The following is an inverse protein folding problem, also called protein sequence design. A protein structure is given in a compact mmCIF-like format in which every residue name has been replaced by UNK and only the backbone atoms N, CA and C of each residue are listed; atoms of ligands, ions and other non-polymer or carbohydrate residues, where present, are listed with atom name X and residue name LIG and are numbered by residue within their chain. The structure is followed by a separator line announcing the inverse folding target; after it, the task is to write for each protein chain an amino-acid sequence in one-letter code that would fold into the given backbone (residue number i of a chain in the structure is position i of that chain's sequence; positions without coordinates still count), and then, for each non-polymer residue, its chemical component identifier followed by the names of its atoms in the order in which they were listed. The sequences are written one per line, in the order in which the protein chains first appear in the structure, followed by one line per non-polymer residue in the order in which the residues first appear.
data_IF_621864439108
#
_entry.id   IF_621864439108
#
_cell.length_a   1.000
_cell.length_b   1.000
_cell.length_c   1.000
_cell.angle_alpha   90.00
_cell.angle_beta   90.00
_cell.angle_gamma   90.00
#
_symmetry.space_group_name_H-M   'P 1'
#
loop_
_entity.id
_entity.type
_entity.pdbx_description
1 polymer ?
#
# COMPACT_ATOMS: atom_id res chain seq x y z
N UNK A 1 7.49 26.74 -13.29
CA UNK A 1 6.80 27.38 -13.87
C UNK A 1 5.70 26.69 -15.37
N UNK A 2 4.86 26.78 -15.57
CA UNK A 2 3.33 26.19 -16.90
C UNK A 2 2.72 24.94 -15.92
N UNK A 3 1.89 24.54 -15.06
CA UNK A 3 0.31 23.97 -15.39
C UNK A 3 -0.33 24.12 -14.70
N UNK A 4 -0.91 25.65 -15.10
CA UNK A 4 -2.14 26.87 -14.65
C UNK A 4 -2.67 27.16 -15.61
N UNK A 5 -3.43 26.47 -16.59
CA UNK A 5 -4.03 27.58 -17.73
C UNK A 5 -4.93 26.61 -18.76
N UNK A 6 -6.14 25.71 -17.61
CA UNK A 6 -6.88 25.24 -18.24
C UNK A 6 -8.20 25.86 -17.45
N UNK A 7 -8.82 26.80 -17.72
CA UNK A 7 -10.32 27.18 -17.67
C UNK A 7 -10.34 28.46 -17.52
N UNK A 8 -10.46 28.67 -19.17
CA UNK A 8 -11.20 30.30 -19.77
C UNK A 8 -11.96 29.83 -20.57
N UNK A 9 -13.37 29.72 -20.48
CA UNK A 9 -14.12 30.26 -21.61
C UNK A 9 -15.17 31.25 -21.02
N UNK A 10 -15.36 32.25 -21.46
CA UNK A 10 -16.30 33.17 -20.99
C UNK A 10 -18.06 32.53 -21.72
N UNK A 11 -19.37 33.54 -20.92
CA UNK A 11 -20.86 32.81 -21.48
C UNK A 11 -21.07 31.68 -20.58
N UNK A 12 -21.50 32.49 -19.42
CA UNK A 12 -22.59 32.40 -18.80
C UNK A 12 -23.20 34.19 -18.30
N UNK A 13 -23.91 34.79 -18.61
CA UNK A 13 -24.56 36.09 -18.17
C UNK A 13 -25.42 35.39 -17.15
N UNK A 14 -24.89 35.64 -15.86
CA UNK A 14 -25.86 35.65 -14.72
C UNK A 14 -26.15 37.09 -14.56
N UNK A 15 -27.17 37.67 -14.38
CA UNK A 15 -27.31 38.78 -13.50
C UNK A 15 -26.97 39.16 -12.58
N UNK A 16 -26.56 40.41 -12.52
CA UNK A 16 -25.55 40.99 -11.66
C UNK A 16 -26.83 41.64 -10.48
N UNK A 17 -26.99 40.34 -9.29
CA UNK A 17 -27.60 40.95 -8.58
C UNK A 17 -26.62 41.11 -7.23
N UNK A 18 -26.62 42.57 -6.97
CA UNK A 18 -25.93 43.05 -5.90
C UNK A 18 -26.24 42.28 -4.25
N UNK A 19 -25.71 41.35 -4.46
CA UNK A 19 -26.33 40.89 -3.13
C UNK A 19 -24.89 40.98 -2.52
N UNK A 20 -24.84 41.86 -1.22
CA UNK A 20 -24.32 41.80 -0.11
C UNK A 20 -23.63 40.64 0.21
N UNK A 21 -22.15 40.40 0.70
CA UNK A 21 -21.85 39.44 0.65
C UNK A 21 -22.40 38.82 2.59
N UNK A 22 -23.58 38.17 2.57
CA UNK A 22 -23.96 37.65 3.90
C UNK A 22 -22.76 36.99 4.53
N UNK A 23 -22.76 37.27 5.98
CA UNK A 23 -21.41 37.23 6.65
C UNK A 23 -21.43 35.34 6.79
N UNK A 24 -21.99 34.68 6.02
CA UNK A 24 -22.38 33.39 5.95
C UNK A 24 -21.51 32.74 4.58
N UNK A 25 -21.53 33.06 3.39
CA UNK A 25 -20.86 33.10 2.56
C UNK A 25 -19.20 33.19 2.56
N UNK A 26 -18.55 34.36 3.23
CA UNK A 26 -17.23 34.79 3.97
C UNK A 26 -16.50 33.32 4.45
N UNK A 27 -17.81 32.97 5.41
CA UNK A 27 -17.70 31.95 6.33
C UNK A 27 -16.96 31.07 5.96
N UNK A 28 -17.96 30.25 4.58
CA UNK A 28 -17.93 28.99 3.74
C UNK A 28 -16.76 29.22 3.05
N UNK A 29 -16.25 30.32 2.59
CA UNK A 29 -14.54 30.49 1.84
C UNK A 29 -13.87 30.22 2.57
N UNK A 30 -13.60 31.07 4.25
CA UNK A 30 -13.00 30.60 4.97
C UNK A 30 -12.24 28.64 5.37
N UNK A 31 -14.19 28.26 5.70
CA UNK A 31 -14.07 26.88 5.83
C UNK A 31 -12.78 26.01 5.20
N UNK A 32 -13.23 26.55 3.50
CA UNK A 32 -12.93 25.94 2.38
C UNK A 32 -10.81 26.01 2.44
N UNK A 33 -10.54 27.38 2.56
CA UNK A 33 -9.21 27.68 2.01
C UNK A 33 -8.86 26.86 3.93
N UNK A 34 -8.82 26.86 4.85
CA UNK A 34 -8.43 26.01 6.10
C UNK A 34 -8.37 24.72 5.64
N UNK A 35 -9.37 24.34 4.98
CA UNK A 35 -9.58 23.00 4.59
C UNK A 35 -8.59 22.64 3.86
N UNK A 36 -8.09 23.57 2.83
CA UNK A 36 -7.00 23.47 1.38
C UNK A 36 -6.02 23.73 2.08
N UNK A 37 -5.71 24.69 3.17
CA UNK A 37 -4.36 24.88 3.90
C UNK A 37 -3.84 23.54 5.05
N UNK A 38 -4.85 22.98 5.74
CA UNK A 38 -4.63 21.99 6.13
C UNK A 38 -4.24 20.81 5.50
N UNK A 39 -4.47 20.64 4.15
CA UNK A 39 -3.81 19.63 3.30
C UNK A 39 -2.99 19.30 3.06
N UNK A 40 -1.88 20.86 2.46
CA UNK A 40 -0.69 21.13 2.11
C UNK A 40 -0.47 20.86 3.44
N UNK A 41 0.27 21.32 4.85
CA UNK A 41 0.13 21.33 5.67
C UNK A 41 0.58 19.50 6.82
N UNK A 42 -0.41 18.70 6.38
CA UNK A 42 -0.38 17.26 6.95
C UNK A 42 0.82 16.47 5.52
N UNK A 43 0.04 16.96 4.16
CA UNK A 43 0.86 16.53 3.27
C UNK A 43 2.80 16.85 3.37
N UNK A 44 3.44 18.64 3.93
CA UNK A 44 4.31 18.64 4.40
C UNK A 44 4.82 17.80 5.11
N UNK A 45 4.25 18.32 6.55
CA UNK A 45 4.56 16.99 7.57
C UNK A 45 5.03 15.45 7.28
N UNK A 46 4.17 15.00 6.52
CA UNK A 46 4.51 13.41 5.85
C UNK A 46 6.06 13.60 4.50
N UNK A 47 6.21 14.66 4.22
CA UNK A 47 7.39 14.83 3.01
C UNK A 47 8.25 15.44 3.92
N UNK A 48 8.30 16.16 4.79
CA UNK A 48 9.31 16.15 6.02
C UNK A 48 9.73 14.72 6.90
N UNK A 49 8.61 14.10 7.06
CA UNK A 49 8.92 12.73 7.99
C UNK A 49 9.43 11.78 6.81
N UNK A 50 9.27 11.37 5.24
CA UNK A 50 9.93 10.88 4.85
C UNK A 50 11.25 11.37 4.42
N UNK A 51 11.76 12.52 4.41
CA UNK A 51 12.84 13.29 4.32
C UNK A 51 13.98 12.77 5.29
N UNK A 52 13.06 13.12 6.33
CA UNK A 52 13.77 12.73 7.48
C UNK A 52 14.32 10.98 7.88
N UNK A 53 13.84 10.32 7.35
CA UNK A 53 13.60 8.86 7.27
C UNK A 53 14.76 8.50 6.11
N UNK A 54 14.77 9.12 5.42
CA UNK A 54 15.90 8.73 4.34
C UNK A 54 17.31 9.58 4.99
N UNK A 55 17.32 10.44 5.17
CA UNK A 55 18.47 10.89 6.00
C UNK A 55 18.87 10.25 7.30
N UNK A 56 18.42 9.28 8.10
CA UNK A 56 18.48 8.38 9.21
C UNK A 56 19.03 7.20 8.15
N UNK A 57 18.25 6.73 7.44
CA UNK A 57 18.52 5.53 6.17
C UNK A 57 20.01 5.88 5.97
N UNK A 58 20.81 7.10 5.41
CA UNK A 58 21.65 7.44 4.47
C UNK A 58 22.49 7.14 5.74
N UNK A 59 22.86 7.88 6.57
CA UNK A 59 23.87 7.94 7.81
C UNK A 59 24.12 6.20 8.20
N UNK A 60 22.92 5.70 8.44
CA UNK A 60 23.28 4.03 9.53
C UNK A 60 23.63 3.42 7.74
N UNK A 61 23.41 3.46 6.42
CA UNK A 61 24.18 2.57 5.55
C UNK A 61 25.42 3.26 5.58
N UNK A 62 25.77 4.80 5.07
CA UNK A 62 27.04 4.89 5.53
C UNK A 62 28.44 4.28 6.61
N UNK A 63 27.82 4.49 7.28
CA UNK A 63 28.71 4.26 8.65
C UNK A 63 28.71 2.76 8.55
N UNK A 64 27.92 1.72 8.59
CA UNK A 64 27.89 0.25 8.05
C UNK A 64 29.02 -0.16 6.99
N UNK A 65 28.63 0.48 5.68
CA UNK A 65 29.10 -0.18 4.44
C UNK A 65 29.77 0.46 4.15
N UNK A 66 30.21 1.66 4.19
CA UNK A 66 31.42 2.93 4.10
C UNK A 66 32.98 2.06 4.31
N UNK A 67 32.71 1.92 5.49
CA UNK A 67 34.50 1.28 6.11
C UNK A 67 34.37 -0.19 5.12
N UNK A 68 33.86 -1.06 5.15
CA UNK A 68 34.38 -2.42 4.29
C UNK A 68 34.23 -1.96 2.90
N UNK A 69 33.30 -1.24 1.68
CA UNK A 69 34.20 -0.36 0.66
C UNK A 69 35.44 -0.27 0.74
N UNK A 70 35.88 0.68 1.46
CA UNK A 70 37.19 1.45 1.30
C UNK A 70 38.18 0.02 1.89
N UNK A 71 37.86 -1.19 2.59
CA UNK A 71 38.55 -1.94 2.98
C UNK A 71 38.82 -2.75 1.62
N UNK A 72 37.87 -2.85 0.99
CA UNK A 72 37.99 -4.21 -0.63
C UNK A 72 38.27 -3.09 -1.50
N UNK A 73 38.31 -2.01 -1.69
CA UNK A 73 38.92 -0.87 -2.25
C UNK A 73 40.69 -0.83 -2.37
N UNK A 74 40.95 -0.45 -0.94
CA UNK A 74 42.45 -1.02 -0.88
C UNK A 74 43.08 -2.32 -1.01
N UNK A 75 41.73 -3.76 -0.68
CA UNK A 75 42.56 -4.62 -1.44
C UNK A 75 42.55 -5.07 -2.57
N UNK A 76 41.74 -4.78 -3.65
CA UNK A 76 41.43 -5.05 -4.91
C UNK A 76 42.79 -4.42 -5.38
N UNK A 77 43.65 -2.63 -4.76
CA UNK A 77 44.67 -1.75 -5.35
C UNK A 77 46.10 -2.65 -4.40
N UNK A 78 46.14 -3.35 -3.57
CA UNK A 78 47.13 -4.30 -3.29
C UNK A 78 47.53 -5.09 -3.87
N UNK A 79 46.09 -5.90 -4.13
CA UNK A 79 46.33 -7.32 -5.22
C UNK A 79 47.06 -7.21 -6.95
N UNK A 80 46.62 -5.82 -7.30
CA UNK A 80 46.74 -5.47 -8.36
C UNK A 80 48.47 -5.02 -8.27
N UNK A 81 49.01 -4.30 -7.51
CA UNK A 81 50.41 -3.91 -6.93
C UNK A 81 51.20 -4.95 -6.81
N UNK A 82 50.80 -6.04 -5.56
CA UNK A 82 51.61 -7.02 -5.98
C UNK A 82 51.50 -8.31 -7.24
N UNK A 83 50.36 -8.16 -7.96
CA UNK A 83 50.66 -9.11 -9.24
C UNK A 83 51.60 -8.39 -10.17
N UNK A 84 51.54 -6.95 -10.08
CA UNK A 84 51.94 -5.88 -11.11
C UNK A 84 53.82 -6.66 -10.96
N UNK A 85 54.01 -6.32 -9.74
CA UNK A 85 55.49 -6.59 -8.70
C UNK A 85 56.01 -8.49 -9.34
N UNK A 86 54.96 -9.18 -9.31
CA UNK A 86 55.54 -10.52 -9.75
C UNK A 86 55.45 -11.39 -10.73
N UNK A 87 54.59 -10.22 -11.50
CA UNK A 87 54.74 -10.23 -13.20
C UNK A 87 55.17 -8.98 -13.83
N UNK A 88 56.29 -8.98 -13.46
CA UNK A 88 57.11 -7.65 -14.56
C UNK A 88 57.06 -7.54 -15.99
N UNK A 89 56.58 -8.94 -16.38
CA UNK A 89 55.80 -8.73 -18.40
C UNK A 89 54.83 -8.35 -18.62
N UNK A 90 54.27 -7.66 -17.44
CA UNK A 90 52.89 -7.43 -17.93
C UNK A 90 52.83 -5.68 -17.05
N UNK A 91 52.44 -5.02 -18.30
CA UNK A 91 52.51 -3.25 -18.19
C UNK A 91 51.42 -3.10 -17.49
N UNK A 92 51.55 -2.15 -16.52
CA UNK A 92 49.83 -1.51 -15.80
C UNK A 92 49.21 -0.90 -16.99
N UNK A 93 49.01 -0.95 -17.74
CA UNK A 93 48.20 -0.20 -18.68
C UNK A 93 47.87 -1.74 -19.83
N UNK A 94 48.21 -2.43 -19.69
CA UNK A 94 47.71 -3.72 -20.65
C UNK A 94 46.84 -4.44 -19.36
N UNK A 95 47.11 -4.18 -18.14
CA UNK A 95 46.49 -4.94 -17.33
C UNK A 95 45.25 -3.99 -16.85
N UNK A 96 45.58 -2.78 -17.03
CA UNK A 96 44.04 -2.00 -16.68
C UNK A 96 43.30 -2.53 -18.10
N UNK A 97 43.76 -2.12 -19.25
CA UNK A 97 42.85 -2.94 -20.44
C UNK A 97 42.40 -3.79 -20.38
N UNK A 98 42.64 -5.11 -20.35
CA UNK A 98 42.44 -6.41 -19.78
C UNK A 98 41.02 -6.14 -18.27
N UNK A 99 41.41 -5.60 -18.11
CA UNK A 99 39.90 -5.92 -16.73
C UNK A 99 38.85 -4.47 -17.47
N UNK A 100 39.23 -3.46 -18.01
CA UNK A 100 38.17 -2.71 -18.02
C UNK A 100 37.87 -2.27 -19.86
N UNK A 101 38.54 -2.38 -20.78
CA UNK A 101 37.95 -2.95 -21.99
C UNK A 101 36.85 -3.46 -22.03
N UNK A 102 36.31 -2.65 -23.07
CA UNK A 102 34.97 -3.59 -23.85
C UNK A 102 34.77 -5.26 -24.22
N UNK A 103 35.99 -6.10 -24.36
CA UNK A 103 35.95 -7.43 -24.58
C UNK A 103 36.63 -7.74 -22.76
N UNK A 104 36.87 -6.77 -21.86
CA UNK A 104 37.47 -7.25 -20.46
C UNK A 104 36.94 -7.77 -19.74
N UNK A 105 37.13 -8.62 -18.43
CA UNK A 105 36.58 -9.43 -17.32
C UNK A 105 35.28 -7.96 -16.76
N UNK A 106 35.13 -6.91 -16.63
CA UNK A 106 34.17 -6.31 -16.04
C UNK A 106 33.00 -6.15 -16.79
N UNK A 107 33.37 -6.27 -17.97
CA UNK A 107 32.05 -6.74 -19.30
C UNK A 107 31.18 -7.86 -19.20
N UNK A 108 32.17 -9.07 -18.98
CA UNK A 108 31.94 -10.18 -19.24
C UNK A 108 30.99 -10.41 -18.17
N UNK A 109 31.80 -10.10 -16.50
CA UNK A 109 30.77 -10.03 -15.50
C UNK A 109 29.40 -9.11 -15.30
N UNK A 110 29.87 -7.82 -16.15
CA UNK A 110 27.95 -7.36 -16.63
C UNK A 110 27.34 -8.09 -17.41
N UNK A 111 27.64 -9.21 -18.34
CA UNK A 111 26.87 -9.74 -18.72
C UNK A 111 26.27 -10.88 -18.22
N UNK A 112 26.99 -11.33 -16.56
CA UNK A 112 26.54 -12.73 -16.37
C UNK A 112 27.08 -13.60 -16.32
N UNK A 113 28.49 -13.25 -16.89
CA UNK A 113 29.52 -14.47 -17.22
C UNK A 113 30.60 -14.71 -16.03
N UNK A 114 30.38 -15.73 -15.38
CA UNK A 114 31.49 -16.59 -14.43
C UNK A 114 32.86 -16.43 -14.79
N UNK A 115 33.88 -16.06 -14.43
CA UNK A 115 35.46 -16.41 -14.77
C UNK A 115 35.74 -17.32 -14.21
N UNK A 116 35.41 -17.22 -13.22
CA UNK A 116 36.03 -18.45 -11.96
C UNK A 116 35.39 -19.93 -12.66
N UNK A 117 34.22 -20.23 -13.70
CA UNK A 117 33.90 -20.99 -13.87
C UNK A 117 34.86 -22.13 -15.08
N UNK A 118 35.52 -23.41 -14.60
CA UNK A 118 36.27 -23.90 -15.84
C UNK A 118 35.30 -24.85 -16.65
N UNK A 119 33.94 -24.61 -16.43
CA UNK A 119 32.81 -25.78 -16.91
C UNK A 119 32.25 -25.25 -18.25
N UNK A 120 31.85 -26.04 -19.18
CA UNK A 120 31.11 -25.37 -20.33
C UNK A 120 29.78 -24.29 -20.28
N UNK A 121 30.34 -23.70 -20.91
CA UNK A 121 29.13 -22.29 -21.02
C UNK A 121 27.79 -22.90 -20.49
N UNK A 122 27.01 -22.70 -19.21
CA UNK A 122 25.95 -22.69 -18.62
C UNK A 122 25.32 -21.36 -18.57
N UNK A 123 24.01 -21.52 -19.69
CA UNK A 123 23.19 -20.37 -19.86
C UNK A 123 22.23 -20.14 -18.85
N UNK A 124 22.41 -18.67 -18.81
CA UNK A 124 21.51 -17.90 -17.76
C UNK A 124 19.92 -17.62 -18.34
N UNK A 125 20.20 -17.91 -19.49
CA UNK A 125 18.93 -17.38 -20.24
C UNK A 125 17.92 -18.98 -21.34
N UNK A 126 18.53 -20.13 -20.35
CA UNK A 126 17.57 -21.08 -20.09
C UNK A 126 16.04 -20.87 -20.02
N UNK A 127 15.24 -21.74 -20.85
CA UNK A 127 13.63 -21.78 -20.52
C UNK A 127 13.15 -21.14 -19.22
N UNK A 128 13.35 -21.76 -18.16
CA UNK A 128 13.28 -22.38 -16.86
C UNK A 128 13.46 -20.57 -15.82
N UNK A 129 14.74 -19.99 -16.43
CA UNK A 129 15.68 -18.71 -15.76
C UNK A 129 14.86 -18.01 -16.83
N UNK A 130 14.46 -17.95 -18.02
CA UNK A 130 13.70 -16.31 -18.84
C UNK A 130 12.07 -16.73 -18.67
N UNK A 131 11.47 -17.88 -18.10
CA UNK A 131 10.59 -17.49 -17.39
C UNK A 131 10.47 -16.77 -16.10
N UNK A 132 11.35 -17.37 -15.25
CA UNK A 132 11.71 -16.62 -13.46
C UNK A 132 11.80 -15.30 -13.83
N UNK A 133 12.79 -14.72 -14.87
CA UNK A 133 12.97 -13.57 -15.13
C UNK A 133 11.78 -12.41 -15.70
N UNK A 134 11.26 -13.43 -16.78
CA UNK A 134 9.98 -12.93 -17.16
C UNK A 134 8.88 -12.75 -15.69
N UNK A 135 8.86 -13.29 -14.99
CA UNK A 135 8.00 -13.41 -13.84
C UNK A 135 8.83 -11.99 -13.36
N UNK A 136 9.87 -11.71 -12.85
CA UNK A 136 10.35 -10.67 -11.45
C UNK A 136 10.29 -9.50 -12.20
N UNK A 137 10.13 -9.37 -13.69
CA UNK A 137 9.30 -8.03 -14.28
C UNK A 137 8.08 -7.60 -14.35
N UNK A 138 7.14 -8.30 -14.02
CA UNK A 138 5.68 -8.47 -13.92
C UNK A 138 5.08 -8.06 -12.01
N UNK A 139 6.13 -8.86 -11.36
CA UNK A 139 5.97 -8.72 -10.14
C UNK A 139 6.63 -7.52 -9.55
N UNK A 140 7.33 -6.24 -10.44
CA UNK A 140 7.95 -5.37 -10.07
C UNK A 140 9.11 -5.81 -9.21
N UNK A 141 9.77 -7.06 -8.98
CA UNK A 141 10.95 -7.30 -7.86
C UNK A 141 12.07 -6.58 -8.79
N UNK A 142 12.34 -7.44 -9.82
CA UNK A 142 13.28 -6.99 -10.89
C UNK A 142 14.64 -6.74 -10.12
N UNK A 143 15.19 -8.47 -10.03
CA UNK A 143 16.21 -8.65 -9.02
C UNK A 143 17.54 -8.16 -9.59
N UNK A 144 17.99 -7.87 -11.48
CA UNK A 144 19.02 -7.10 -12.03
C UNK A 144 19.87 -8.16 -12.18
N UNK A 145 19.97 -9.12 -11.25
CA UNK A 145 21.10 -9.91 -11.29
C UNK A 145 21.75 -10.70 -13.08
N UNK A 146 20.56 -10.78 -13.86
CA UNK A 146 20.48 -10.41 -15.02
C UNK A 146 19.57 -9.90 -15.90
N UNK A 147 20.32 -8.77 -16.86
CA UNK A 147 19.23 -7.93 -17.61
C UNK A 147 19.59 -7.85 -19.47
N UNK A 148 18.47 -7.81 -19.89
CA UNK A 148 18.57 -7.21 -21.48
C UNK A 148 19.81 -6.79 -22.04
N UNK A 149 21.01 -7.12 -22.51
CA UNK A 149 21.78 -6.07 -23.05
C UNK A 149 21.73 -6.06 -24.90
N UNK A 150 20.45 -6.65 -25.28
CA UNK A 150 20.57 -6.09 -26.59
C UNK A 150 19.26 -5.07 -27.04
N UNK A 151 19.52 -4.36 -28.01
CA UNK A 151 18.35 -3.74 -28.48
C UNK A 151 17.27 -3.82 -28.13
N UNK A 152 17.30 -5.08 -29.03
CA UNK A 152 15.59 -5.85 -29.20
C UNK A 152 15.44 -6.41 -27.89
N UNK A 153 16.15 -6.95 -27.02
CA UNK A 153 15.70 -7.18 -25.55
C UNK A 153 14.76 -5.86 -24.80
N UNK A 154 15.77 -5.20 -24.67
CA UNK A 154 15.16 -3.85 -23.73
C UNK A 154 13.84 -3.06 -24.61
N UNK A 155 13.54 -3.25 -25.85
CA UNK A 155 12.43 -2.70 -26.21
C UNK A 155 11.39 -3.68 -25.97
N UNK A 156 12.14 -4.92 -26.04
CA UNK A 156 10.56 -5.83 -25.88
C UNK A 156 10.12 -5.73 -24.41
N UNK A 157 11.44 -5.80 -23.17
CA UNK A 157 10.95 -5.62 -22.11
C UNK A 157 10.03 -4.51 -21.55
N UNK A 158 10.46 -3.13 -22.20
CA UNK A 158 9.93 -2.30 -22.09
C UNK A 158 7.44 -2.50 -22.73
N UNK A 159 7.71 -2.77 -23.51
CA UNK A 159 6.20 -3.49 -23.91
C UNK A 159 5.62 -4.38 -22.60
N UNK A 160 6.75 -5.27 -23.03
CA UNK A 160 6.06 -6.16 -21.69
C UNK A 160 5.68 -6.11 -20.39
N UNK A 161 6.67 -5.21 -19.32
CA UNK A 161 6.56 -4.92 -18.49
C UNK A 161 4.95 -3.57 -18.49
N UNK A 162 4.75 -2.94 -19.27
CA UNK A 162 3.65 -1.84 -19.40
C UNK A 162 2.29 -2.71 -19.66
N UNK A 163 2.14 -3.95 -19.90
CA UNK A 163 1.11 -5.05 -19.90
C UNK A 163 1.36 -6.09 -19.12
N UNK A 164 2.46 -6.51 -18.68
CA UNK A 164 2.43 -7.63 -17.96
C UNK A 164 2.25 -6.79 -16.52
N UNK A 165 2.40 -5.44 -15.82
CA UNK A 165 2.74 -5.39 -14.81
C UNK A 165 0.89 -5.07 -14.15
N UNK A 166 -0.10 -4.22 -14.62
CA UNK A 166 -1.54 -4.29 -14.58
C UNK A 166 -2.24 -5.73 -14.90
N UNK A 167 -1.61 -6.70 -15.44
CA UNK A 167 -2.33 -7.50 -16.06
C UNK A 167 -1.85 -8.56 -14.49
N UNK A 168 -0.65 -8.97 -14.22
CA UNK A 168 -0.09 -9.45 -12.82
C UNK A 168 -0.93 -8.58 -11.27
N UNK A 169 -1.32 -6.96 -11.36
CA UNK A 169 -1.95 -6.71 -10.43
C UNK A 169 -3.34 -6.87 -10.16
N UNK A 170 -4.04 -7.32 -11.52
CA UNK A 170 -5.06 -7.22 -11.68
C UNK A 170 -5.45 -9.02 -10.72
N UNK A 171 -4.24 -10.20 -10.97
CA UNK A 171 -4.54 -11.59 -10.59
C UNK A 171 -4.30 -11.43 -9.34
N UNK A 172 -2.72 -10.80 -8.67
CA UNK A 172 -2.77 -10.38 -7.40
C UNK A 172 -3.69 -9.87 -6.79
N UNK A 173 -4.73 -9.10 -7.00
CA UNK A 173 -5.80 -8.92 -6.27
C UNK A 173 -6.94 -9.43 -6.20
N UNK A 174 -7.08 -10.84 -7.39
CA UNK A 174 -8.13 -11.87 -7.20
C UNK A 174 -7.88 -12.78 -6.33
N UNK A 175 -6.11 -13.23 -6.48
CA UNK A 175 -5.68 -14.00 -5.64
C UNK A 175 -5.53 -13.71 -4.27
N UNK A 176 -5.39 -12.66 -3.65
CA UNK A 176 -5.37 -11.44 -2.63
C UNK A 176 -6.73 -12.37 -1.93
N UNK A 177 -7.72 -11.37 -2.79
CA UNK A 177 -9.29 -11.76 -2.49
C UNK A 177 -9.59 -13.26 -1.89
N UNK A 178 -9.64 -14.24 -2.97
CA UNK A 178 -9.78 -15.41 -2.80
C UNK A 178 -8.58 -15.79 -1.42
N UNK A 179 -7.24 -15.57 -1.20
CA UNK A 179 -6.53 -16.01 0.19
C UNK A 179 -7.16 -15.28 1.44
N UNK A 180 -7.36 -14.16 1.06
CA UNK A 180 -8.38 -13.47 2.45
C UNK A 180 -9.35 -14.17 2.73
N UNK A 181 -10.54 -14.39 1.99
CA UNK A 181 -11.78 -14.82 2.34
C UNK A 181 -11.39 -16.77 2.49
N UNK A 182 -10.13 -17.38 2.23
CA UNK A 182 -9.74 -18.46 2.94
C UNK A 182 -9.27 -18.27 4.12
N UNK A 183 -8.61 -17.39 4.52
CA UNK A 183 -8.25 -17.04 6.02
C UNK A 183 -9.40 -16.43 7.22
N UNK A 184 -10.05 -15.49 6.30
CA UNK A 184 -11.87 -15.28 6.94
C UNK A 184 -12.20 -16.51 7.21
N UNK A 185 -12.61 -17.42 6.82
CA UNK A 185 -13.65 -18.41 6.80
C UNK A 185 -12.84 -19.35 8.03
N UNK A 186 -11.60 -19.76 8.25
CA UNK A 186 -10.82 -20.37 9.13
C UNK A 186 -10.60 -19.55 10.08
N UNK A 187 -10.89 -18.25 9.95
CA UNK A 187 -10.98 -17.20 11.30
C UNK A 187 -12.26 -17.27 11.87
N UNK A 188 -13.27 -17.37 11.07
CA UNK A 188 -14.66 -17.68 11.23
C UNK A 188 -14.99 -18.77 12.15
N UNK A 189 -14.12 -19.99 11.51
CA UNK A 189 -14.67 -20.88 12.64
C UNK A 189 -13.50 -20.90 13.86
N UNK A 190 -12.70 -20.23 13.32
CA UNK A 190 -12.05 -19.51 15.54
C UNK A 190 -13.42 -18.96 16.13
N UNK A 191 -13.41 -17.73 15.61
CA UNK A 191 -14.40 -16.85 16.09
C UNK A 191 -15.92 -17.49 16.58
N UNK A 192 -16.67 -18.40 15.92
CA UNK A 192 -17.42 -19.02 16.43
C UNK A 192 -16.89 -19.98 17.75
N UNK A 193 -15.75 -20.55 17.89
CA UNK A 193 -15.50 -21.26 19.37
C UNK A 193 -15.48 -20.49 20.18
N UNK A 194 -14.85 -19.09 20.01
CA UNK A 194 -14.99 -17.85 21.17
C UNK A 194 -15.98 -17.03 21.25
N UNK A 195 -16.85 -17.01 20.61
CA UNK A 195 -18.52 -16.01 21.02
C UNK A 195 -19.00 -17.49 21.49
N UNK A 196 -18.64 -18.92 21.69
CA UNK A 196 -19.22 -19.58 23.05
C UNK A 196 -18.68 -18.98 24.20
N UNK A 197 -17.34 -18.13 24.21
CA UNK A 197 -17.09 -17.59 25.62
C UNK A 197 -17.34 -16.37 25.62
N UNK A 198 -18.49 -15.68 25.44
CA UNK A 198 -19.13 -14.45 25.54
C UNK A 198 -17.88 -13.20 25.64
N UNK A 199 -17.00 -13.72 24.28
CA UNK A 199 -16.19 -12.15 24.13
C UNK A 199 -17.20 -11.02 23.30
N UNK A 200 -15.85 -10.12 23.36
CA UNK A 200 -16.72 -9.10 22.95
C UNK A 200 -16.38 -8.90 21.29
N UNK A 201 -17.41 -8.46 20.24
CA UNK A 201 -17.00 -8.77 19.26
C UNK A 201 -15.68 -7.89 18.31
N UNK A 202 -15.38 -6.60 18.92
CA UNK A 202 -14.53 -5.81 18.72
C UNK A 202 -13.03 -6.48 18.82
N UNK A 203 -13.20 -6.93 19.77
CA UNK A 203 -12.08 -8.12 20.36
C UNK A 203 -11.65 -8.89 19.79
N UNK A 204 -12.54 -9.91 19.21
CA UNK A 204 -12.59 -11.02 17.87
C UNK A 204 -12.18 -10.73 17.00
N UNK A 205 -12.45 -9.21 16.44
CA UNK A 205 -11.78 -8.93 15.01
C UNK A 205 -10.56 -8.45 15.28
N UNK A 206 -9.93 -7.61 16.28
CA UNK A 206 -8.36 -7.69 16.84
C UNK A 206 -7.51 -9.13 16.88
N UNK A 207 -8.05 -9.57 17.03
CA UNK A 207 -7.75 -11.36 17.68
C UNK A 207 -7.13 -12.01 16.03
N UNK A 208 -8.60 -11.83 15.56
CA UNK A 208 -8.34 -12.42 14.09
C UNK A 208 -7.61 -12.06 13.02
N UNK A 209 -7.39 -10.78 12.99
CA UNK A 209 -6.48 -9.71 12.08
C UNK A 209 -4.52 -10.39 12.72
N UNK A 210 -4.67 -10.18 14.07
CA UNK A 210 -3.42 -10.59 14.40
C UNK A 210 -2.53 -11.99 14.51
N UNK A 211 -3.87 -13.01 14.56
CA UNK A 211 -3.49 -14.83 14.36
C UNK A 211 -3.47 -15.09 12.75
N UNK A 212 -4.44 -13.79 11.84
CA UNK A 212 -3.91 -14.10 10.11
C UNK A 212 -2.67 -13.34 10.00
N UNK A 213 -1.93 -11.89 10.62
CA UNK A 213 -0.58 -11.87 10.22
C UNK A 213 0.33 -13.04 10.64
N UNK A 214 0.26 -13.60 12.10
CA UNK A 214 1.10 -14.53 12.57
C UNK A 214 0.93 -15.63 11.89
N UNK A 215 0.34 -16.44 11.11
CA UNK A 215 -0.73 -17.32 10.33
C UNK A 215 0.03 -17.13 8.89
N UNK A 216 0.47 -16.04 8.04
CA UNK A 216 1.07 -15.78 7.27
C UNK A 216 2.63 -15.61 7.27
N UNK A 217 2.81 -14.72 8.35
CA UNK A 217 4.29 -14.82 8.59
C UNK A 217 4.86 -16.42 8.87
N UNK A 218 4.19 -17.13 9.37
CA UNK A 218 4.74 -18.39 9.77
C UNK A 218 5.24 -19.47 7.79
N UNK A 219 3.93 -19.10 7.28
CA UNK A 219 3.74 -19.82 6.36
C UNK A 219 4.53 -18.70 4.99
N UNK A 220 4.43 -17.54 4.78
CA UNK A 220 5.40 -16.66 3.61
C UNK A 220 6.45 -16.39 4.25
N UNK A 221 6.86 -16.30 5.48
CA UNK A 221 8.36 -15.75 5.49
C UNK A 221 9.27 -16.74 6.37
N UNK A 222 8.65 -17.64 7.41
CA UNK A 222 9.24 -18.38 8.58
C UNK A 222 10.09 -19.62 7.75
N UNK A 223 9.04 -20.35 7.02
CA UNK A 223 8.87 -21.42 6.37
C UNK A 223 9.89 -21.10 5.29
N UNK A 224 9.92 -20.73 4.68
CA UNK A 224 10.39 -20.15 3.33
C UNK A 224 12.22 -19.96 3.91
N UNK A 225 12.24 -19.09 4.69
CA UNK A 225 13.43 -18.68 5.42
C UNK A 225 14.23 -20.23 6.06
N UNK A 226 13.33 -21.14 6.44
CA UNK A 226 14.67 -22.58 6.52
C UNK A 226 14.64 -23.37 5.36
N UNK A 227 13.77 -23.18 4.26
CA UNK A 227 13.66 -23.67 3.51
C UNK A 227 14.99 -23.72 2.05
N UNK A 228 15.46 -22.19 2.28
CA UNK A 228 16.27 -21.35 1.54
C UNK A 228 17.51 -21.97 2.60
N UNK A 229 17.49 -21.82 3.50
CA UNK A 229 18.74 -22.48 4.39
C UNK A 229 19.10 -23.31 3.84
N UNK A 230 17.81 -24.91 3.97
CA UNK A 230 18.53 -25.87 3.61
C UNK A 230 19.09 -26.27 2.56
N UNK A 231 18.39 -25.38 1.09
CA UNK A 231 18.22 -26.41 -0.24
C UNK A 231 19.76 -24.85 -0.67
N UNK A 232 19.37 -23.40 -0.56
CA UNK A 232 20.52 -22.35 -0.72
C UNK A 232 21.87 -22.67 -0.26
N UNK A 233 22.05 -23.30 0.88
CA UNK A 233 23.02 -23.81 1.76
C UNK A 233 23.34 -22.01 2.90
N UNK A 234 22.46 -20.91 1.97
CA UNK A 234 22.39 -19.71 3.00
C UNK A 234 22.62 -19.46 4.58
N UNK A 235 23.05 -19.03 4.68
CA UNK A 235 23.06 -18.48 6.87
C UNK A 235 21.46 -18.28 6.60
N UNK A 236 20.73 -17.85 8.05
CA UNK A 236 19.50 -18.23 8.60
C UNK A 236 19.07 -16.03 8.09
N UNK A 237 20.02 -15.31 8.37
CA UNK A 237 20.13 -13.97 8.19
C UNK A 237 20.13 -13.54 6.67
N UNK A 238 20.95 -14.56 5.68
CA UNK A 238 20.73 -14.02 4.37
C UNK A 238 19.42 -14.40 3.58
N UNK A 239 19.22 -16.02 4.30
CA UNK A 239 17.88 -16.37 3.71
C UNK A 239 16.60 -15.71 4.06
N UNK A 240 16.24 -14.91 5.73
CA UNK A 240 15.77 -13.92 5.92
C UNK A 240 15.85 -12.44 4.78
N UNK A 241 17.01 -12.12 4.74
CA UNK A 241 17.04 -11.31 4.31
C UNK A 241 16.64 -11.36 2.47
N UNK A 242 16.59 -12.42 1.75
CA UNK A 242 15.84 -12.67 0.70
C UNK A 242 14.73 -12.60 0.68
N UNK A 243 14.35 -13.26 1.36
CA UNK A 243 12.57 -13.15 1.51
C UNK A 243 12.17 -12.39 1.78
N UNK A 244 12.69 -11.18 2.45
CA UNK A 244 11.68 -9.83 3.03
C UNK A 244 12.15 -9.34 1.91
N UNK A 245 13.42 -9.21 1.13
CA UNK A 245 13.57 -7.97 -0.13
C UNK A 245 12.76 -9.02 -1.41
N UNK A 246 12.29 -10.17 -1.22
CA UNK A 246 12.17 -10.27 -2.52
C UNK A 246 9.91 -9.78 -2.03
N UNK A 247 9.75 -10.26 -1.03
CA UNK A 247 8.02 -10.20 -0.98
C UNK A 247 8.01 -8.61 -0.79
N UNK A 248 9.04 -7.66 -0.42
CA UNK A 248 8.88 -6.52 -0.22
C UNK A 248 8.58 -5.58 -1.74
N UNK A 249 9.32 -6.88 -2.81
CA UNK A 249 9.73 -6.18 -4.11
C UNK A 249 10.61 -5.06 -4.75
N UNK A 250 11.55 -5.16 -3.52
CA UNK A 250 13.00 -4.72 -3.36
C UNK A 250 14.13 -5.43 -4.28
N UNK A 251 13.92 -6.59 -4.21
CA UNK A 251 14.59 -7.45 -5.20
C UNK A 251 16.57 -7.07 -5.57
N UNK A 252 17.07 -6.85 -4.33
CA UNK A 252 18.63 -6.27 -4.71
C UNK A 252 19.31 -7.22 -5.81
N UNK A 253 18.88 -8.86 -5.64
CA UNK A 253 19.79 -9.70 -6.94
C UNK A 253 20.96 -10.16 -6.54
N UNK A 254 21.49 -9.17 -5.14
CA UNK A 254 23.00 -10.19 -4.54
C UNK A 254 22.21 -11.50 -4.13
N UNK A 255 21.32 -11.61 -3.72
CA UNK A 255 20.65 -13.40 -3.53
C UNK A 255 19.43 -13.80 -4.19
N UNK A 256 19.88 -14.74 -5.27
CA UNK A 256 18.62 -15.52 -6.29
C UNK A 256 18.78 -16.47 -5.91
N UNK A 257 17.45 -17.25 -5.57
CA UNK A 257 17.41 -18.55 -5.49
C UNK A 257 17.25 -19.20 -6.56
N UNK A 258 17.56 -20.65 -6.66
CA UNK A 258 17.95 -21.55 -8.28
C UNK A 258 18.76 -21.15 -9.08
N UNK A 259 20.30 -20.39 -8.82
CA UNK A 259 20.80 -20.34 -9.72
C UNK A 259 21.92 -21.84 -10.15
N UNK A 260 22.08 -22.50 -9.28
CA UNK A 260 22.80 -23.83 -9.50
C UNK A 260 22.00 -25.24 -9.37
N UNK A 261 20.42 -25.19 -9.05
CA UNK A 261 19.76 -25.97 -9.01
C UNK A 261 18.69 -25.96 -10.05
N UNK A 262 17.65 -27.54 -10.19
CA UNK A 262 16.84 -28.29 -11.14
C UNK A 262 15.60 -27.25 -11.83
N UNK A 263 15.53 -27.87 -12.84
CA UNK A 263 14.53 -26.91 -13.68
C UNK A 263 13.38 -27.01 -12.76
N UNK A 264 12.90 -27.55 -12.43
CA UNK A 264 10.98 -27.58 -11.22
C UNK A 264 11.33 -26.34 -10.20
N UNK A 265 12.93 -26.10 -9.33
CA UNK A 265 12.71 -25.37 -8.54
C UNK A 265 12.41 -23.87 -8.88
N UNK A 266 12.80 -23.31 -9.85
CA UNK A 266 12.65 -21.85 -9.78
C UNK A 266 11.16 -21.34 -10.11
N UNK A 267 10.43 -22.31 -10.91
CA UNK A 267 8.87 -22.08 -11.17
C UNK A 267 8.36 -22.64 -9.82
N UNK A 268 8.60 -23.49 -9.08
CA UNK A 268 8.21 -23.73 -7.47
C UNK A 268 8.18 -22.35 -6.57
N UNK A 269 9.49 -21.65 -6.97
CA UNK A 269 9.84 -20.42 -6.16
C UNK A 269 8.68 -19.17 -6.36
N UNK A 270 8.95 -19.41 -7.83
CA UNK A 270 7.82 -18.00 -8.53
C UNK A 270 6.53 -18.22 -8.02
N UNK A 271 5.72 -19.77 -7.77
CA UNK A 271 5.03 -19.57 -6.95
C UNK A 271 4.69 -18.92 -5.52
N UNK A 272 5.92 -19.54 -4.63
CA UNK A 272 5.53 -18.84 -3.53
C UNK A 272 5.50 -17.83 -3.59
N UNK A 273 6.35 -16.85 -3.90
CA UNK A 273 6.24 -15.87 -4.66
C UNK A 273 4.94 -14.81 -4.70
N UNK A 274 4.13 -15.54 -5.65
CA UNK A 274 2.69 -14.83 -6.28
C UNK A 274 2.24 -15.37 -4.90
N UNK A 275 2.24 -16.41 -3.88
CA UNK A 275 1.09 -16.25 -3.01
C UNK A 275 1.70 -15.61 -1.84
N UNK A 276 2.82 -15.47 -1.91
CA UNK A 276 3.51 -14.62 -0.65
C UNK A 276 3.35 -13.34 -0.69
N UNK A 277 3.18 -12.33 -1.94
CA UNK A 277 2.98 -11.01 -2.31
C UNK A 277 1.38 -10.83 -2.66
N UNK A 278 0.79 -11.86 -2.99
CA UNK A 278 -1.04 -11.75 -2.84
C UNK A 278 -1.56 -11.55 -0.98
N UNK A 279 -0.58 -12.21 -0.02
CA UNK A 279 -0.78 -12.29 1.26
C UNK A 279 -0.49 -10.72 1.58
N UNK A 280 0.67 -10.41 0.98
CA UNK A 280 1.65 -9.00 1.53
C UNK A 280 0.49 -7.73 0.91
N UNK A 281 0.52 -7.51 -0.24
CA UNK A 281 -0.70 -6.53 -0.60
C UNK A 281 -2.21 -6.92 0.01
N UNK A 282 -2.54 -7.64 0.26
CA UNK A 282 -3.87 -8.12 1.18
C UNK A 282 -3.41 -7.27 2.90
N UNK A 283 -2.40 -7.60 3.51
CA UNK A 283 -2.30 -6.77 4.55
C UNK A 283 -2.04 -5.84 4.32
N UNK A 284 -0.94 -4.94 3.42
CA UNK A 284 -0.72 -3.66 3.24
C UNK A 284 -2.13 -2.96 3.41
N UNK A 285 -3.02 -3.57 2.01
CA UNK A 285 -4.84 -3.19 2.39
C UNK A 285 -5.17 -2.82 3.64
N UNK A 286 -4.78 -3.96 4.30
CA UNK A 286 -5.73 -4.11 5.51
C UNK A 286 -4.88 -2.45 6.57
N UNK A 287 -4.06 -2.63 6.53
CA UNK A 287 -3.16 -1.15 7.19
C UNK A 287 -3.64 -0.71 6.22
N UNK A 288 -3.49 -0.04 4.95
CA UNK A 288 -4.28 1.60 4.63
C UNK A 288 -5.35 1.64 4.85
N UNK A 289 -6.53 0.71 5.16
CA UNK A 289 -7.81 0.74 5.82
C UNK A 289 -7.77 1.27 7.08
N UNK A 290 -6.84 0.82 7.63
CA UNK A 290 -6.76 1.32 9.50
C UNK A 290 -6.15 2.48 9.09
N UNK A 291 -5.37 3.17 8.61
CA UNK A 291 -4.71 3.88 8.48
C UNK A 291 -5.64 4.99 7.64
N UNK A 292 -6.31 4.98 6.81
CA UNK A 292 -7.50 6.00 6.68
C UNK A 292 -8.46 5.93 7.42
N UNK A 293 -9.09 5.48 8.32
CA UNK A 293 -9.60 5.56 9.67
C UNK A 293 -8.98 6.51 10.88
N UNK A 294 -7.84 5.99 10.95
CA UNK A 294 -6.79 7.10 12.10
C UNK A 294 -6.92 8.39 11.62
N UNK A 295 -6.33 8.42 9.90
CA UNK A 295 -6.01 10.42 9.54
C UNK A 295 -7.92 10.35 9.36
N UNK A 296 -9.08 10.18 9.00
CA UNK A 296 -10.20 10.52 9.81
C UNK A 296 -10.60 11.08 11.09
N UNK A 297 -9.58 10.09 11.99
CA UNK A 297 -10.30 10.86 13.16
C UNK A 297 -9.21 11.70 13.85
N UNK A 298 -7.65 11.92 13.77
CA UNK A 298 -6.95 12.58 13.80
C UNK A 298 -7.27 14.20 13.13
N UNK A 299 -7.51 14.13 12.12
CA UNK A 299 -8.89 15.34 10.89
C UNK A 299 -9.62 15.78 12.23
N UNK A 300 -10.23 15.46 12.59
CA UNK A 300 -11.70 15.57 12.82
C UNK A 300 -11.41 15.83 14.44
N UNK A 301 -10.16 15.79 15.33
CA UNK A 301 -10.00 16.34 16.08
C UNK A 301 -8.74 17.79 16.15
N UNK A 302 -8.05 17.56 15.14
CA UNK A 302 -7.00 18.68 14.97
C UNK A 302 -8.77 19.99 14.25
N UNK A 303 -9.82 19.56 13.58
CA UNK A 303 -10.80 20.64 13.40
C UNK A 303 -11.32 20.95 14.25
N UNK A 304 -11.86 20.30 15.45
CA UNK A 304 -12.26 20.68 16.94
C UNK A 304 -11.31 21.57 17.48
N UNK A 305 -9.75 21.26 17.54
CA UNK A 305 -9.04 22.28 18.31
C UNK A 305 -9.19 23.67 17.76
N UNK A 306 -8.66 23.36 16.42
CA UNK A 306 -9.10 24.85 15.56
C UNK A 306 -10.10 25.92 15.65
N UNK A 307 -11.65 25.02 15.59
CA UNK A 307 -12.68 25.70 16.12
C UNK A 307 -12.58 25.96 17.81
N UNK A 308 -11.97 25.25 18.05
CA UNK A 308 -12.19 26.30 19.73
C UNK A 308 -10.67 26.96 19.97
N UNK A 309 -10.05 27.08 18.75
CA UNK A 309 -8.70 28.33 18.92
C UNK A 309 -9.33 29.38 17.94
N UNK A 310 -10.26 29.32 16.97
CA UNK A 310 -11.30 30.49 16.50
C UNK A 310 -12.05 30.78 16.99
N UNK A 311 -12.35 30.59 18.75
CA UNK A 311 -13.22 31.51 19.13
C UNK A 311 -12.90 32.74 18.96
N UNK A 312 -13.70 33.70 18.14
CA UNK A 312 -13.58 34.63 18.02
C UNK A 312 -14.26 35.11 19.54
N UNK A 313 -14.06 35.78 20.04
CA UNK A 313 -15.22 36.29 21.61
C UNK A 313 -16.39 36.60 21.55
N UNK A 314 -16.87 35.82 21.90
CA UNK A 314 -18.41 35.59 22.33
C UNK A 314 -18.92 36.45 23.03
N UNK A 315 -18.13 37.73 23.03
CA UNK A 315 -18.83 38.79 23.98
C UNK A 315 -19.60 39.99 23.63
N UNK A 316 -20.37 39.36 22.18
CA UNK A 316 -21.72 40.25 21.48
C UNK A 316 -22.89 40.17 21.80
N UNK A 317 -23.69 40.62 22.34
CA UNK A 317 -25.02 39.90 23.36
C UNK A 317 -25.47 40.02 21.72
N UNK A 318 -26.12 39.18 20.59
CA UNK A 318 -27.24 39.40 20.13
C UNK A 318 -28.17 37.86 19.94
N UNK A 319 -29.62 37.50 20.13
CA UNK A 319 -30.05 36.16 20.58
C UNK A 319 -30.99 35.96 19.33
N UNK A 320 -30.46 35.20 18.38
CA UNK A 320 -31.33 34.24 17.78
C UNK A 320 -30.58 32.96 17.58
N UNK A 321 -31.34 31.99 18.19
CA UNK A 321 -31.41 30.25 17.69
C UNK A 321 -30.42 29.52 17.72
N UNK A 322 -30.19 28.87 18.58
CA UNK A 322 -30.08 27.26 18.75
C UNK A 322 -30.22 26.07 17.81
N UNK A 323 -30.41 26.57 16.48
CA UNK A 323 -30.29 25.36 15.86
C UNK A 323 -29.24 26.07 14.12
N UNK A 324 -28.31 24.88 14.54
CA UNK A 324 -27.87 24.16 13.14
C UNK A 324 -26.52 23.32 13.71
N UNK A 325 -26.07 23.53 14.35
CA UNK A 325 -24.65 22.43 14.46
C UNK A 325 -25.17 20.71 15.26
N UNK A 326 -26.18 20.74 15.62
CA UNK A 326 -26.81 19.15 15.67
C UNK A 326 -27.50 18.41 14.61
N UNK A 327 -27.61 19.46 13.57
CA UNK A 327 -28.53 18.64 12.27
C UNK A 327 -27.29 17.82 11.69
N UNK A 328 -26.49 18.30 11.57
CA UNK A 328 -25.13 17.67 10.39
C UNK A 328 -24.59 16.44 11.55
N UNK A 329 -24.35 16.11 12.42
CA UNK A 329 -23.67 15.24 13.31
C UNK A 329 -24.96 14.23 13.37
N UNK A 330 -26.44 14.94 13.22
CA UNK A 330 -27.59 13.88 13.01
C UNK A 330 -27.61 13.29 12.01
N UNK A 331 -27.53 13.76 10.84
CA UNK A 331 -27.82 13.23 9.99
C UNK A 331 -26.87 12.19 9.44
N UNK A 332 -25.74 12.21 9.71
CA UNK A 332 -24.70 11.50 9.07
C UNK A 332 -25.04 9.87 10.07
N UNK A 333 -25.71 9.92 11.51
CA UNK A 333 -25.69 8.77 12.54
C UNK A 333 -26.95 8.24 12.04
N UNK A 334 -28.05 8.51 10.76
CA UNK A 334 -29.18 8.18 10.58
C UNK A 334 -28.88 7.40 8.91
N UNK A 335 -27.74 7.85 8.55
CA UNK A 335 -27.27 7.06 6.99
C UNK A 335 -26.84 5.94 7.59
N UNK A 336 -26.06 6.01 8.45
CA UNK A 336 -24.99 4.75 9.42
C UNK A 336 -26.35 3.71 9.44
N UNK A 337 -27.30 4.32 10.33
CA UNK A 337 -28.27 3.18 10.88
C UNK A 337 -29.00 2.49 9.85
N UNK A 338 -29.59 3.17 8.37
CA UNK A 338 -30.02 3.29 7.37
C UNK A 338 -29.52 1.86 6.87
N UNK A 339 -28.15 2.26 6.51
CA UNK A 339 -26.89 1.22 5.53
C UNK A 339 -27.19 -0.27 6.88
N UNK A 340 -27.22 0.07 8.11
CA UNK A 340 -27.31 -1.41 8.80
C UNK A 340 -28.75 -2.48 8.81
N UNK A 341 -29.37 -1.86 8.18
CA UNK A 341 -31.12 -2.10 8.13
C UNK A 341 -31.57 -2.62 6.61
N UNK A 342 -30.76 -2.35 5.32
CA UNK A 342 -30.72 -2.98 4.44
C UNK A 342 -30.49 -4.37 4.21
N UNK A 343 -29.60 -4.78 5.66
CA UNK A 343 -29.04 -6.07 5.47
C UNK A 343 -29.70 -7.68 5.67
N UNK A 344 -31.20 -7.22 6.58
CA UNK A 344 -31.94 -8.22 6.63
C UNK A 344 -33.39 -8.06 6.66
N UNK A 345 -33.83 -7.89 4.83
CA UNK A 345 -35.30 -8.34 4.47
C UNK A 345 -34.78 -9.48 3.71
N UNK A 346 -34.82 -10.93 4.41
CA UNK A 346 -35.36 -11.83 3.52
C UNK A 346 -36.52 -12.49 3.22
N UNK A 347 -37.04 -11.80 1.51
CA UNK A 347 -38.02 -12.51 1.26
C UNK A 347 -38.97 -13.73 1.51
N UNK A 348 -39.99 -13.76 1.88
CA UNK A 348 -40.68 -14.88 2.83
C UNK A 348 -41.71 -14.88 1.21
N UNK A 349 -41.50 -16.18 0.64
CA UNK A 349 -41.45 -16.38 -1.13
C UNK A 349 -42.93 -16.39 -0.38
N UNK A 350 -44.22 -16.01 -0.79
CA UNK A 350 -45.41 -16.84 -0.92
C UNK A 350 -46.09 -16.76 -2.30
N UNK A 351 -46.46 -17.54 -2.76
CA UNK A 351 -47.13 -18.51 -4.34
C UNK A 351 -48.44 -17.03 -4.64
N UNK A 352 -48.15 -16.69 -5.63
CA UNK A 352 -49.46 -16.06 -6.42
C UNK A 352 -49.53 -16.37 -7.91
N UNK A 353 -49.84 -17.22 -8.84
CA UNK A 353 -49.82 -16.61 -10.18
C UNK A 353 -50.26 -15.56 -11.05
N UNK A 354 -49.39 -15.45 -12.26
CA UNK A 354 -49.81 -14.93 -13.64
C UNK A 354 -50.72 -13.72 -13.25
N UNK A 355 -50.21 -12.77 -13.95
CA UNK A 355 -50.65 -11.91 -15.38
C UNK A 355 -50.66 -10.27 -15.40
N UNK A 356 -50.11 -9.65 -16.36
CA UNK A 356 -49.84 -8.46 -17.19
C UNK A 356 -50.73 -7.24 -17.02
N UNK A 357 -49.98 -5.99 -17.60
CA UNK A 357 -49.62 -4.95 -16.54
C UNK A 357 -51.26 -3.68 -17.22
N UNK A 358 -50.76 -2.72 -15.87
CA UNK A 358 -51.73 -1.69 -16.03
C UNK A 358 -50.68 -0.34 -15.36
N UNK A 359 -50.86 0.63 -16.18
CA UNK A 359 -50.38 2.06 -15.94
C UNK A 359 -51.31 2.71 -15.08
N UNK A 360 -50.57 3.44 -14.79
CA UNK A 360 -51.10 5.28 -14.04
C UNK A 360 -50.20 5.36 -12.89
N UNK A 361 -49.60 6.24 -12.32
CA UNK A 361 -49.43 7.86 -11.93
C UNK A 361 -49.93 7.94 -10.69
N UNK A 362 -49.19 9.25 -10.26
CA UNK A 362 -49.72 9.95 -9.10
C UNK A 362 -48.96 9.35 -7.47
N UNK A 363 -48.10 9.70 -6.96
CA UNK A 363 -47.95 10.83 -5.84
C UNK A 363 -46.66 11.72 -5.33
N UNK A 364 -46.42 12.67 -6.06
CA UNK A 364 -45.80 13.78 -5.42
C UNK A 364 -46.31 14.75 -4.28
N UNK A 365 -45.57 15.29 -3.52
CA UNK A 365 -46.60 15.88 -1.82
C UNK A 365 -46.84 15.16 -1.21
N UNK A 366 -46.25 15.07 0.29
CA UNK A 366 -46.73 15.56 1.47
C UNK A 366 -45.45 15.82 2.45
N UNK A 367 -45.11 16.91 1.97
CA UNK A 367 -44.42 17.45 3.28
C UNK A 367 -44.57 17.98 4.74
N UNK A 368 -44.25 18.21 5.50
CA UNK A 368 -44.36 18.74 6.85
C UNK A 368 -46.03 19.15 7.71
N UNK A 369 -45.93 18.33 8.42
CA UNK A 369 -46.64 18.26 9.85
C UNK A 369 -45.92 17.19 11.01
N UNK A 370 -44.91 17.55 11.95
CA UNK A 370 -45.34 17.36 13.69
C UNK A 370 -44.60 18.41 14.21
N UNK A 371 -45.40 18.96 15.40
CA UNK A 371 -45.19 19.56 16.70
C UNK A 371 -43.93 19.64 17.39
N UNK A 372 -43.18 20.52 17.65
CA UNK A 372 -42.28 20.42 18.73
C UNK A 372 -43.13 20.45 19.73
N UNK A 373 -42.52 19.42 21.02
CA UNK A 373 -43.28 20.06 22.69
C UNK A 373 -41.75 19.96 23.28
N UNK A 374 -41.89 21.38 24.06
CA UNK A 374 -41.18 21.95 25.05
C UNK A 374 -40.77 21.30 26.21
N UNK A 375 -40.15 21.67 27.37
CA UNK A 375 -40.28 20.66 28.43
C UNK A 375 -40.89 21.02 29.72
N UNK A 376 -41.44 20.58 29.92
CA UNK A 376 -42.05 20.79 31.20
C UNK A 376 -41.72 20.38 32.92
N UNK A 377 -41.43 21.04 33.87
CA UNK A 377 -40.60 20.80 34.88
C UNK A 377 -41.69 19.63 35.61
N UNK A 378 -40.62 19.40 36.86
CA UNK A 378 -41.20 18.48 38.47
C UNK A 378 -42.48 18.59 38.61
N UNK A 379 -43.20 18.76 39.43
CA UNK A 379 -44.29 18.68 40.53
C UNK A 379 -44.42 17.23 41.26
N UNK A 380 -44.23 17.32 42.10
CA UNK A 380 -44.02 16.23 43.32
C UNK A 380 -46.08 16.32 43.83
N UNK A 381 -46.61 14.99 43.60
CA UNK A 381 -48.17 14.85 44.62
C UNK A 381 -48.24 13.44 44.73
N UNK A 382 -48.27 13.16 46.49
CA UNK A 382 -48.66 12.21 47.44
C UNK A 382 -50.29 11.51 46.84
N UNK A 383 -50.60 10.44 46.99
CA UNK A 383 -51.95 9.80 47.46
C UNK A 383 -52.73 9.21 46.60
N UNK A 384 -53.02 7.60 46.96
CA UNK A 384 -54.11 7.09 47.03
C UNK A 384 -54.75 6.93 45.52
N UNK A 385 -55.31 5.77 45.37
CA UNK A 385 -56.00 4.27 45.55
C UNK A 385 -55.42 3.39 44.48
#
# INVERSE_FOLDING_TARGET
IHCCSFFNSPYLEVPALYYSPSSTGLFFIHILVLCAAMRCSTLLAIFTGVLLYLVLGAVVFRALEAPQEEGKHMQLQDTRRVFLLNFTCIDPDNLQTFIEVEQGVAEALGAGVDPSSNSTFVSQWDLASAFFFSGTIITTIGFGNISPKTEGGRLFCIFYALVGIPMFGILLAGVGDHLGTGLRKAIAKIETLFLKWRVSPTIVRVISAVLSILLGCLLFVAVPILVFQEVEGWTLLESAYFVVITLTTVGFGDYVAGIQHDHWYKPLVWFWILLGLAYFASILTMIGNWLRVFFKKTRAEVLLLFCHLLHYDWSLPFPFHHLSYCSLVGQERNTLRLSQHEGSLNCARGKRDQTEPIWSEHCHSFMLKRRCFGPRQLLMTHANN
#
